data_IF_400775942136
#
_entry.id   IF_400775942136
#
_cell.length_a   1.000
_cell.length_b   1.000
_cell.length_c   1.000
_cell.angle_alpha   90.00
_cell.angle_beta   90.00
_cell.angle_gamma   90.00
#
_symmetry.space_group_name_H-M   'P 1'
#
loop_
_entity.id
_entity.type
_entity.pdbx_description
1 polymer ?
#
# COMPACT_ATOMS: atom_id res chain seq x y z
N UNK A 1 -2.81 3.94 -30.88
CA UNK A 1 -2.20 3.36 -30.10
C UNK A 1 -2.83 2.78 -28.88
N UNK A 2 -2.67 1.08 -28.87
CA UNK A 2 -3.32 1.03 -27.49
C UNK A 2 -3.14 1.22 -26.07
N UNK A 3 -3.35 2.11 -25.81
CA UNK A 3 -2.66 2.65 -24.47
C UNK A 3 -3.02 1.75 -23.66
N UNK A 4 -2.26 0.62 -23.55
CA UNK A 4 -2.39 -0.25 -22.38
C UNK A 4 -2.13 0.22 -20.66
N UNK A 5 -2.68 -0.07 -19.74
CA UNK A 5 -2.05 0.44 -18.68
C UNK A 5 -0.73 -0.34 -18.29
N UNK A 6 0.44 0.58 -17.82
CA UNK A 6 1.62 -0.02 -17.20
C UNK A 6 1.83 0.16 -16.17
N UNK A 7 2.92 -0.45 -15.69
CA UNK A 7 3.53 -0.72 -14.32
C UNK A 7 3.87 1.27 -14.18
N UNK A 8 4.04 1.33 -13.06
CA UNK A 8 4.52 3.42 -12.94
C UNK A 8 6.02 3.18 -12.36
N UNK A 9 6.54 2.12 -11.23
CA UNK A 9 7.70 1.75 -10.80
C UNK A 9 7.22 2.78 -9.59
N UNK A 10 8.90 3.78 -9.54
CA UNK A 10 8.76 4.34 -8.15
C UNK A 10 8.52 6.20 -8.36
N UNK A 11 7.66 6.11 -9.62
CA UNK A 11 7.39 7.42 -10.21
C UNK A 11 6.37 8.08 -9.19
N UNK A 12 6.49 9.11 -8.71
CA UNK A 12 4.97 9.54 -8.02
C UNK A 12 3.79 9.48 -8.83
N UNK A 13 3.46 9.05 -7.67
CA UNK A 13 1.79 8.50 -8.70
C UNK A 13 0.40 8.52 -7.52
N UNK A 14 -1.17 8.72 -8.65
CA UNK A 14 -1.97 9.17 -7.62
C UNK A 14 -3.03 8.76 -8.22
N UNK A 15 -3.89 8.07 -7.59
CA UNK A 15 -5.12 7.00 -7.63
C UNK A 15 -6.55 7.84 -7.57
N UNK A 16 -7.04 7.28 -8.91
CA UNK A 16 -8.41 8.54 -9.28
C UNK A 16 -9.24 7.20 -9.32
N UNK A 17 -9.19 6.72 -8.42
CA UNK A 17 -10.81 5.72 -8.01
C UNK A 17 -12.13 6.52 -8.44
N UNK A 18 -12.64 5.89 -9.40
CA UNK A 18 -14.06 5.96 -10.63
C UNK A 18 -15.05 4.98 -9.42
N UNK A 19 -16.03 5.17 -8.78
CA UNK A 19 -16.76 4.77 -8.46
C UNK A 19 -18.30 4.63 -9.14
N UNK A 20 -18.05 5.49 -10.02
CA UNK A 20 -19.71 6.25 -10.86
C UNK A 20 -19.50 5.65 -12.79
N UNK A 21 -18.11 5.47 -12.81
CA UNK A 21 -18.08 5.26 -14.61
C UNK A 21 -17.87 6.59 -15.30
N UNK A 22 -17.73 7.70 -14.72
CA UNK A 22 -17.84 8.61 -15.75
C UNK A 22 -17.19 10.02 -15.09
N UNK A 23 -16.28 10.01 -13.93
CA UNK A 23 -15.18 11.09 -13.51
C UNK A 23 -13.90 11.08 -14.19
N UNK A 24 -13.64 10.02 -14.95
CA UNK A 24 -11.62 9.85 -15.25
C UNK A 24 -11.86 10.95 -16.50
N UNK A 25 -12.78 11.69 -17.10
CA UNK A 25 -12.55 13.09 -18.10
C UNK A 25 -11.99 14.30 -17.37
N UNK A 26 -12.80 14.09 -16.08
CA UNK A 26 -12.31 15.50 -14.96
C UNK A 26 -10.98 15.19 -14.48
N UNK A 27 -10.48 14.05 -13.87
CA UNK A 27 -9.60 13.29 -13.24
C UNK A 27 -8.37 14.14 -14.42
N UNK A 28 -8.64 13.45 -15.65
CA UNK A 28 -7.66 13.86 -16.87
C UNK A 28 -7.52 15.60 -16.91
N UNK A 29 -8.48 15.95 -16.60
CA UNK A 29 -8.18 17.57 -16.90
C UNK A 29 -7.81 18.38 -15.66
N UNK A 30 -7.58 17.48 -14.34
CA UNK A 30 -6.67 18.34 -13.00
C UNK A 30 -5.35 17.58 -13.82
N UNK A 31 -4.94 16.54 -13.88
CA UNK A 31 -4.00 16.06 -14.76
C UNK A 31 -2.75 16.74 -15.92
N UNK A 32 -4.08 17.36 -16.41
CA UNK A 32 -3.19 18.21 -17.32
C UNK A 32 -2.85 19.50 -16.98
N UNK A 33 -3.81 20.18 -16.07
CA UNK A 33 -3.88 21.20 -15.42
C UNK A 33 -2.48 21.57 -14.32
N UNK A 34 -2.68 20.59 -13.35
CA UNK A 34 -1.77 20.40 -12.01
C UNK A 34 -0.87 19.09 -11.84
N UNK A 35 -0.74 18.30 -12.82
CA UNK A 35 -0.45 17.04 -12.55
C UNK A 35 1.16 16.53 -12.68
N UNK A 36 1.92 18.00 -13.50
CA UNK A 36 3.32 17.96 -14.11
C UNK A 36 4.05 16.81 -12.78
N UNK A 37 4.76 16.09 -13.24
CA UNK A 37 5.57 15.14 -12.19
C UNK A 37 5.14 13.84 -11.61
N UNK A 38 3.77 13.83 -11.64
CA UNK A 38 3.15 12.55 -11.27
C UNK A 38 2.13 12.21 -12.26
N UNK A 39 2.31 10.43 -12.05
CA UNK A 39 1.36 9.30 -12.95
C UNK A 39 -0.14 8.92 -12.53
N UNK A 40 -0.67 9.34 -13.71
CA UNK A 40 -1.91 8.68 -12.99
C UNK A 40 -2.42 7.30 -12.85
N UNK A 41 -2.95 6.67 -11.73
CA UNK A 41 -4.05 5.49 -12.39
C UNK A 41 -5.46 6.01 -12.55
N UNK A 42 -5.85 5.92 -13.33
CA UNK A 42 -7.46 6.14 -13.29
C UNK A 42 -8.43 4.64 -13.46
N UNK A 43 -8.08 3.25 -13.55
CA UNK A 43 -8.60 2.57 -13.57
C UNK A 43 -8.00 1.54 -12.06
N UNK A 44 -8.90 2.57 -11.12
CA UNK A 44 -8.56 2.04 -9.68
C UNK A 44 -10.16 1.72 -9.07
N UNK A 45 -10.10 0.49 -8.14
CA UNK A 45 -10.94 0.28 -7.56
C UNK A 45 -11.17 -1.35 -6.71
N UNK A 46 -11.28 -0.99 -5.56
CA UNK A 46 -11.45 -2.47 -4.59
C UNK A 46 -12.52 -3.05 -4.90
N UNK A 47 -12.08 -4.62 -4.67
CA UNK A 47 -13.46 -5.86 -4.90
C UNK A 47 -14.44 -5.49 -4.18
N UNK A 48 -14.44 -4.74 -3.04
CA UNK A 48 -15.72 -4.03 -2.32
C UNK A 48 -16.60 -2.95 -2.88
N UNK A 49 -15.87 -2.39 -3.67
CA UNK A 49 -16.92 -1.27 -4.67
C UNK A 49 -16.58 -1.76 -5.39
N UNK A 50 -16.33 -2.79 -6.46
CA UNK A 50 -16.74 -3.62 -7.24
C UNK A 50 -18.13 -4.48 -7.36
N UNK A 51 -18.54 -4.95 -6.13
CA UNK A 51 -19.42 -5.63 -5.46
C UNK A 51 -20.73 -4.70 -4.95
N UNK A 52 -20.30 -3.40 -4.40
CA UNK A 52 -21.26 -2.23 -4.19
C UNK A 52 -21.72 -1.02 -5.36
N UNK A 53 -21.00 -1.43 -6.78
CA UNK A 53 -21.52 -0.76 -7.34
C UNK A 53 -22.06 -1.49 -8.42
N UNK A 54 -22.04 -2.96 -7.94
CA UNK A 54 -22.10 -3.52 -9.44
C UNK A 54 -21.50 -3.79 -10.76
N UNK A 55 -20.09 -3.02 -10.52
CA UNK A 55 -19.34 -2.87 -11.52
C UNK A 55 -18.72 -4.50 -11.69
N UNK A 56 -18.15 -4.42 -12.65
CA UNK A 56 -17.04 -5.64 -12.75
C UNK A 56 -15.31 -5.12 -13.13
N UNK A 57 -14.33 -5.72 -12.58
CA UNK A 57 -12.71 -5.29 -13.04
C UNK A 57 -12.81 -4.79 -14.76
N UNK A 58 -13.42 -5.80 -15.74
CA UNK A 58 -13.32 -5.21 -17.22
C UNK A 58 -14.14 -3.77 -17.55
N UNK A 59 -15.28 -4.03 -16.74
CA UNK A 59 -15.87 -2.31 -16.71
C UNK A 59 -15.12 -1.47 -16.46
N UNK A 60 -14.95 -1.19 -15.28
CA UNK A 60 -13.52 -0.66 -14.28
C UNK A 60 -13.03 -0.07 -15.04
N UNK A 61 -11.76 -0.97 -16.46
CA UNK A 61 -10.58 -0.54 -16.98
C UNK A 61 -11.73 -0.24 -18.29
N UNK A 62 -12.36 -0.87 -18.45
CA UNK A 62 -13.12 -0.07 -20.13
C UNK A 62 -13.33 1.51 -20.38
N UNK A 63 -14.23 1.70 -18.88
CA UNK A 63 -14.77 3.17 -18.60
C UNK A 63 -13.56 4.23 -18.64
N UNK A 64 -12.20 3.36 -17.63
CA UNK A 64 -11.50 4.32 -17.26
C UNK A 64 -10.56 4.73 -18.31
N UNK A 65 -10.47 3.34 -19.70
CA UNK A 65 -9.77 4.11 -20.74
C UNK A 65 -10.22 4.43 -21.61
N UNK A 66 -11.81 4.66 -21.83
CA UNK A 66 -12.58 5.35 -22.85
C UNK A 66 -12.65 7.06 -22.07
N UNK A 67 -12.61 7.09 -21.03
CA UNK A 67 -12.71 8.35 -20.23
C UNK A 67 -11.00 9.12 -20.27
N UNK A 68 -10.11 8.15 -20.14
CA UNK A 68 -9.17 8.56 -20.41
C UNK A 68 -8.59 9.44 -21.97
N UNK A 69 -8.87 8.59 -23.06
CA UNK A 69 -8.88 8.43 -24.26
C UNK A 69 -9.75 10.24 -24.74
N UNK A 70 -11.05 9.92 -24.36
CA UNK A 70 -11.90 10.75 -24.88
C UNK A 70 -11.26 12.15 -24.25
N UNK A 71 -11.03 12.38 -23.26
CA UNK A 71 -10.22 14.03 -22.36
C UNK A 71 -8.64 13.81 -23.08
N UNK A 72 -8.06 12.79 -23.80
CA UNK A 72 -7.00 13.23 -24.28
C UNK A 72 -5.63 13.30 -23.47
N UNK A 73 -5.75 12.33 -22.79
CA UNK A 73 -4.72 12.20 -21.88
C UNK A 73 -3.82 11.32 -23.09
N UNK A 74 -2.50 11.24 -23.57
CA UNK A 74 -1.66 10.60 -24.07
C UNK A 74 -0.43 10.06 -23.40
N UNK A 75 -0.32 10.12 -21.82
CA UNK A 75 1.03 10.03 -21.01
C UNK A 75 1.00 8.40 -20.65
N UNK A 76 1.88 8.03 -19.47
CA UNK A 76 1.52 6.72 -18.63
C UNK A 76 0.59 6.55 -18.31
N UNK A 77 -0.09 5.34 -17.67
CA UNK A 77 -1.27 5.45 -17.06
C UNK A 77 -1.03 3.96 -16.48
N UNK A 78 -1.26 3.95 -14.93
CA UNK A 78 -1.01 2.49 -14.60
C UNK A 78 -3.03 2.14 -13.51
N UNK A 79 -2.86 0.76 -13.48
CA UNK A 79 -4.34 0.49 -12.57
C UNK A 79 -3.84 -0.41 -11.38
N UNK A 80 -4.97 -0.18 -10.90
CA UNK A 80 -4.83 -0.15 -9.68
C UNK A 80 -6.19 -1.26 -8.86
N UNK A 81 -5.54 -2.34 -9.18
CA UNK A 81 -6.68 -3.72 -8.24
C UNK A 81 -6.40 -3.23 -6.64
N UNK A 82 -7.63 -2.93 -6.09
CA UNK A 82 -7.10 -2.40 -4.78
C UNK A 82 -7.56 -3.33 -3.66
N UNK A 83 -7.21 -3.38 -2.75
CA UNK A 83 -7.37 -4.15 -1.29
C UNK A 83 -8.20 -5.76 -1.75
N UNK A 84 -6.93 -6.42 -2.42
CA UNK A 84 -7.34 -7.62 -2.46
C UNK A 84 -6.68 -8.39 -2.23
N UNK A 85 -7.71 -9.34 -1.33
CA UNK A 85 -7.37 -10.38 -0.56
C UNK A 85 -7.31 -11.79 -0.89
N UNK A 86 -7.99 -12.01 -2.13
CA UNK A 86 -8.03 -13.31 -2.78
C UNK A 86 -7.01 -13.61 -3.78
N UNK A 87 -7.10 -15.18 -4.30
CA UNK A 87 -6.67 -15.79 -5.97
C UNK A 87 -7.69 -15.13 -6.89
N UNK A 88 -8.93 -15.63 -6.51
CA UNK A 88 -9.61 -14.73 -7.23
C UNK A 88 -10.13 -13.33 -8.08
N UNK A 89 -10.16 -13.19 -6.63
CA UNK A 89 -9.62 -11.47 -6.79
C UNK A 89 -8.38 -11.21 -8.02
N UNK A 90 -7.18 -11.58 -7.44
CA UNK A 90 -6.26 -11.57 -8.73
C UNK A 90 -6.33 -11.95 -10.36
N UNK A 91 -6.88 -13.57 -10.16
CA UNK A 91 -7.54 -13.73 -11.14
C UNK A 91 -8.42 -12.97 -12.44
N UNK A 92 -9.22 -12.24 -11.68
CA UNK A 92 -10.46 -11.19 -12.53
C UNK A 92 -9.70 -10.04 -12.54
N UNK A 93 -8.82 -9.29 -12.12
CA UNK A 93 -8.46 -8.35 -12.15
C UNK A 93 -7.00 -8.14 -12.78
N UNK A 94 -5.72 -9.20 -13.16
CA UNK A 94 -5.21 -9.93 -14.06
C UNK A 94 -5.58 -9.80 -15.35
N UNK A 95 -6.75 -10.75 -15.47
CA UNK A 95 -7.60 -10.70 -16.58
C UNK A 95 -7.74 -9.53 -17.63
N UNK A 96 -8.71 -8.49 -16.35
CA UNK A 96 -8.74 -7.66 -17.19
C UNK A 96 -8.06 -6.40 -17.23
N UNK A 97 -6.51 -6.46 -16.96
CA UNK A 97 -5.38 -5.84 -17.64
C UNK A 97 -4.80 -5.33 -16.45
N UNK A 98 -5.36 -4.85 -14.95
CA UNK A 98 -4.61 -4.06 -14.14
C UNK A 98 -3.03 -4.45 -13.75
N UNK A 99 -2.60 -3.72 -13.57
CA UNK A 99 -0.91 -3.97 -13.58
C UNK A 99 -0.16 -3.65 -12.29
N UNK A 100 -1.52 -3.28 -11.33
CA UNK A 100 -0.77 -2.99 -9.95
C UNK A 100 -1.85 -3.77 -8.87
N UNK A 101 -1.37 -4.17 -7.92
CA UNK A 101 -1.63 -4.95 -7.07
C UNK A 101 -1.67 -4.98 -6.17
N UNK A 102 -2.69 -4.05 -5.26
CA UNK A 102 -3.08 -3.65 -3.88
C UNK A 102 -3.41 -5.05 -2.58
N UNK A 103 -2.00 -5.63 -2.21
CA UNK A 103 -1.88 -6.98 -1.41
C UNK A 103 -2.57 -6.31 -0.06
N UNK A 104 -3.88 -7.03 0.25
CA UNK A 104 -4.55 -6.85 1.87
C UNK A 104 -5.02 -7.52 2.39
N UNK A 105 -3.61 -7.74 3.72
CA UNK A 105 -3.98 -8.83 4.53
C UNK A 105 -4.70 -8.84 6.00
N UNK A 106 -5.79 -7.71 6.02
CA UNK A 106 -6.13 -7.10 7.38
C UNK A 106 -6.85 -8.25 7.99
N UNK A 107 -7.44 -9.30 6.98
CA UNK A 107 -8.07 -10.61 7.39
C UNK A 107 -7.61 -11.06 8.28
N UNK A 108 -5.94 -11.20 8.60
CA UNK A 108 -5.08 -12.02 9.32
C UNK A 108 -4.47 -11.38 10.11
N UNK A 109 -4.61 -10.29 10.22
CA UNK A 109 -4.25 -8.79 11.15
C UNK A 109 -4.84 -9.23 12.98
N UNK A 110 -4.01 -9.04 13.64
CA UNK A 110 -4.71 -9.20 15.53
C UNK A 110 -4.48 -7.69 15.73
N UNK A 111 -5.14 -7.00 15.53
CA UNK A 111 -5.29 -5.66 15.93
C UNK A 111 -5.53 -5.42 17.67
N UNK A 112 -5.45 -6.29 18.35
CA UNK A 112 -5.35 -6.22 19.91
C UNK A 112 -3.72 -6.10 20.13
N UNK A 113 -3.19 -6.79 19.53
CA UNK A 113 -1.89 -7.06 19.80
C UNK A 113 -1.05 -5.90 20.15
N UNK A 114 -1.42 -4.64 20.28
CA UNK A 114 -0.83 -3.61 20.69
C UNK A 114 -1.43 -3.18 22.33
N UNK A 115 -2.43 -3.98 22.64
CA UNK A 115 -2.98 -3.87 23.78
C UNK A 115 -3.02 -4.98 24.96
N UNK A 116 -2.16 -6.29 24.37
CA UNK A 116 -1.91 -7.48 25.05
C UNK A 116 -0.35 -6.71 26.12
N UNK A 117 -0.88 -7.65 27.17
CA UNK A 117 0.16 -7.51 28.69
C UNK A 117 1.11 -8.48 28.42
N UNK A 118 2.05 -8.43 28.99
CA UNK A 118 3.30 -9.27 28.62
C UNK A 118 2.67 -10.86 28.66
N UNK A 119 2.21 -11.37 29.56
CA UNK A 119 1.57 -12.83 29.65
C UNK A 119 0.80 -12.94 28.55
N UNK A 120 -0.31 -12.05 28.47
CA UNK A 120 -1.51 -12.81 27.04
C UNK A 120 -0.78 -12.44 25.78
N UNK A 121 0.92 -11.53 25.35
CA UNK A 121 1.53 -11.55 24.42
C UNK A 121 2.20 -12.91 24.27
N UNK A 122 3.26 -12.97 25.29
CA UNK A 122 3.47 -14.55 25.56
C UNK A 122 2.87 -15.63 24.99
N UNK A 123 1.61 -15.43 25.24
CA UNK A 123 0.91 -16.73 25.30
C UNK A 123 0.24 -16.85 23.38
N UNK A 124 -0.18 -15.68 23.19
CA UNK A 124 -0.45 -15.20 21.35
C UNK A 124 0.94 -15.70 20.82
N UNK A 125 2.19 -14.65 21.26
CA UNK A 125 3.16 -15.56 20.85
C UNK A 125 3.70 -16.45 20.21
N UNK A 126 3.49 -18.12 21.24
CA UNK A 126 3.29 -19.18 21.36
C UNK A 126 2.63 -19.44 20.70
N UNK A 127 1.53 -19.10 20.26
CA UNK A 127 0.49 -19.86 18.87
C UNK A 127 0.75 -19.41 17.66
N UNK A 128 1.88 -18.06 17.33
CA UNK A 128 1.99 -17.89 16.23
C UNK A 128 3.69 -17.86 15.79
N UNK A 129 4.25 -18.83 16.90
CA UNK A 129 5.88 -19.02 16.91
C UNK A 129 6.34 -19.62 15.80
N UNK A 130 5.83 -20.68 15.79
CA UNK A 130 5.89 -22.11 14.68
C UNK A 130 5.29 -21.69 13.37
N UNK A 131 4.90 -20.55 13.21
CA UNK A 131 4.32 -20.06 11.74
C UNK A 131 5.06 -19.26 11.14
N UNK A 132 6.09 -18.57 11.64
CA UNK A 132 7.68 -17.63 10.96
C UNK A 132 8.48 -18.07 11.81
N UNK A 133 9.48 -17.81 10.70
CA UNK A 133 10.93 -18.09 10.54
C UNK A 133 11.80 -17.36 10.88
N UNK A 134 11.11 -15.59 11.17
CA UNK A 134 12.11 -14.46 10.80
C UNK A 134 12.51 -13.67 12.74
N UNK A 135 11.80 -14.38 13.47
CA UNK A 135 11.74 -13.42 14.97
C UNK A 135 12.96 -13.33 15.21
N UNK A 136 13.68 -14.54 15.24
CA UNK A 136 15.69 -14.64 15.91
C UNK A 136 16.49 -13.59 14.94
N UNK A 137 16.03 -13.68 13.58
CA UNK A 137 17.06 -12.25 13.05
C UNK A 137 16.62 -11.14 13.78
N UNK A 138 15.65 -10.70 14.16
CA UNK A 138 15.74 -9.54 14.67
C UNK A 138 15.16 -9.04 15.71
N UNK A 139 14.74 -10.02 16.85
CA UNK A 139 14.93 -9.71 18.24
C UNK A 139 16.18 -9.51 18.91
N UNK A 140 16.27 -8.37 19.83
CA UNK A 140 17.56 -8.18 20.29
C UNK A 140 18.71 -7.30 19.76
N UNK A 141 17.53 -6.88 18.57
CA UNK A 141 18.97 -6.00 17.45
C UNK A 141 18.37 -4.52 17.87
N UNK A 142 19.09 -3.78 17.10
CA UNK A 142 18.50 -2.08 16.43
C UNK A 142 19.29 -1.78 15.33
N UNK A 143 18.51 -0.42 14.57
CA UNK A 143 19.44 -0.15 13.28
C UNK A 143 19.43 1.19 13.36
N UNK A 144 20.06 2.05 12.52
CA UNK A 144 20.14 3.62 13.09
C UNK A 144 19.61 3.87 11.94
N UNK A 145 18.58 4.65 11.62
CA UNK A 145 18.29 5.22 9.94
C UNK A 145 18.92 6.35 9.71
N UNK A 146 19.22 6.85 8.55
CA UNK A 146 19.84 7.77 7.90
C UNK A 146 18.87 9.15 8.86
N UNK A 147 18.09 9.23 9.40
CA UNK A 147 17.55 10.50 10.17
C UNK A 147 18.32 10.45 11.05
N UNK A 148 19.14 9.72 11.99
CA UNK A 148 19.22 9.38 13.03
C UNK A 148 18.81 9.20 14.06
N UNK A 149 17.47 8.24 13.94
CA UNK A 149 16.01 7.78 14.76
C UNK A 149 16.77 6.09 14.76
N UNK A 150 16.96 5.91 15.64
CA UNK A 150 17.14 4.30 16.06
C UNK A 150 15.45 3.35 15.98
N UNK A 151 16.07 2.39 15.31
CA UNK A 151 14.72 1.30 15.53
C UNK A 151 15.06 -0.18 16.44
N UNK A 152 14.77 0.27 17.32
CA UNK A 152 14.73 -0.87 18.87
C UNK A 152 13.85 -2.30 18.17
N UNK A 153 14.85 -3.01 17.94
CA UNK A 153 14.12 -4.49 17.94
C UNK A 153 14.25 -5.44 19.31
N UNK A 154 13.59 -5.05 20.11
CA UNK A 154 13.70 -5.52 21.36
C UNK A 154 12.78 -6.77 21.16
N UNK A 155 12.75 -7.71 22.24
CA UNK A 155 12.17 -9.10 22.36
C UNK A 155 10.70 -8.94 21.66
N UNK A 156 10.24 -7.50 22.53
CA UNK A 156 8.88 -7.40 23.21
C UNK A 156 8.08 -6.64 21.56
N UNK A 157 8.96 -5.58 21.02
CA UNK A 157 8.34 -5.21 20.15
C UNK A 157 8.54 -6.48 18.77
N UNK A 158 9.40 -7.05 18.54
CA UNK A 158 9.26 -8.46 17.50
C UNK A 158 8.26 -8.91 17.83
N UNK A 159 7.81 -9.27 19.45
CA UNK A 159 6.54 -10.97 19.40
C UNK A 159 5.48 -9.56 19.25
N UNK A 160 5.42 -8.39 19.55
CA UNK A 160 3.89 -7.66 18.70
C UNK A 160 4.27 -8.02 17.78
N UNK A 161 4.93 -7.52 16.52
CA UNK A 161 5.13 -7.42 15.50
C UNK A 161 4.81 -8.93 15.22
N UNK A 162 5.00 -10.22 15.24
CA UNK A 162 4.60 -11.17 15.24
C UNK A 162 3.06 -11.92 15.54
N UNK A 163 3.21 -11.35 16.52
CA UNK A 163 1.21 -11.65 16.98
C UNK A 163 0.61 -10.92 15.97
N UNK A 164 0.68 -9.33 15.92
CA UNK A 164 -0.22 -8.84 15.17
C UNK A 164 0.06 -9.18 13.33
N UNK A 165 0.96 -9.06 12.87
CA UNK A 165 0.88 -9.58 11.31
C UNK A 165 1.98 -10.74 10.92
N UNK A 166 2.33 -11.34 11.77
CA UNK A 166 2.67 -13.15 11.70
C UNK A 166 2.18 -13.52 10.37
N UNK A 167 0.69 -13.61 11.16
CA UNK A 167 0.28 -14.65 9.68
C UNK A 167 -0.10 -13.42 8.25
N UNK A 168 -0.53 -12.40 8.67
CA UNK A 168 -0.48 -11.61 7.93
C UNK A 168 0.14 -11.23 6.75
N UNK A 169 1.54 -11.43 7.09
CA UNK A 169 2.42 -11.68 6.41
C UNK A 169 2.42 -12.63 5.45
N UNK A 170 2.58 -13.77 5.79
CA UNK A 170 2.45 -15.49 5.25
C UNK A 170 1.56 -15.28 4.24
N UNK A 171 0.16 -14.92 4.20
CA UNK A 171 -0.50 -14.54 3.29
C UNK A 171 -0.12 -13.50 2.44
N UNK A 172 0.36 -12.84 2.46
CA UNK A 172 0.45 -11.33 2.05
C UNK A 172 1.90 -12.23 0.79
N UNK A 173 2.65 -12.95 1.44
CA UNK A 173 3.96 -13.06 0.59
C UNK A 173 2.86 -14.25 -0.44
N UNK A 174 2.21 -15.02 0.01
CA UNK A 174 1.63 -16.20 -0.54
C UNK A 174 0.91 -15.90 -1.51
N UNK A 175 0.43 -14.76 -1.49
CA UNK A 175 -0.93 -13.79 -2.16
C UNK A 175 0.02 -13.41 -3.24
N UNK A 176 1.04 -12.39 -3.25
CA UNK A 176 2.50 -11.92 -3.85
C UNK A 176 2.94 -13.00 -5.15
N UNK A 177 3.33 -14.10 -4.22
CA UNK A 177 3.75 -14.76 -5.32
C UNK A 177 3.09 -15.56 -6.56
N UNK A 178 1.92 -15.61 -5.93
CA UNK A 178 0.30 -15.85 -6.96
C UNK A 178 0.45 -15.17 -8.03
N UNK A 179 0.27 -13.66 -7.75
CA UNK A 179 0.31 -12.75 -8.93
C UNK A 179 1.46 -12.70 -9.53
N UNK A 180 2.78 -12.87 -8.83
CA UNK A 180 3.81 -12.75 -9.76
C UNK A 180 3.63 -14.39 -10.43
N UNK A 181 2.99 -15.30 -10.28
CA UNK A 181 3.08 -16.79 -10.87
C UNK A 181 2.02 -16.45 -11.86
N UNK A 182 0.85 -15.81 -11.90
CA UNK A 182 0.05 -15.60 -13.08
C UNK A 182 0.20 -14.66 -13.90
N UNK A 183 0.80 -13.62 -13.52
CA UNK A 183 1.34 -12.37 -13.98
C UNK A 183 2.65 -13.06 -15.39
N UNK A 184 3.19 -13.97 -14.81
CA UNK A 184 4.59 -14.63 -15.48
C UNK A 184 3.67 -15.57 -16.50
N UNK A 185 2.85 -16.75 -16.37
CA UNK A 185 1.91 -17.18 -17.06
C UNK A 185 1.01 -16.63 -18.33
N UNK A 186 1.15 -14.87 -18.23
CA UNK A 186 0.04 -13.86 -19.10
C UNK A 186 0.75 -13.38 -19.77
N UNK A 187 2.42 -13.31 -19.38
CA UNK A 187 3.51 -12.47 -20.13
C UNK A 187 3.38 -10.72 -19.67
N UNK A 188 3.16 -10.61 -18.61
CA UNK A 188 2.42 -9.42 -18.13
C UNK A 188 3.09 -8.81 -17.08
N UNK A 189 3.32 -7.40 -17.10
CA UNK A 189 4.05 -6.83 -16.19
C UNK A 189 3.13 -6.25 -15.27
N UNK A 190 3.76 -6.58 -13.72
CA UNK A 190 3.08 -6.16 -12.84
C UNK A 190 3.95 -5.71 -11.76
N UNK A 191 3.20 -5.14 -10.58
CA UNK A 191 3.67 -4.13 -9.54
C UNK A 191 2.89 -4.52 -8.04
N UNK A 192 3.21 -4.64 -7.32
CA UNK A 192 2.66 -5.14 -5.90
C UNK A 192 2.83 -4.03 -4.67
N UNK A 193 1.42 -3.12 -4.22
CA UNK A 193 1.89 -2.78 -2.58
C UNK A 193 1.00 -3.95 -2.24
N UNK A 194 1.67 -3.62 -1.12
CA UNK A 194 1.38 -3.96 0.81
C UNK A 194 0.81 -2.64 1.37
N UNK A 195 -1.00 -3.15 1.97
CA UNK A 195 -1.70 -2.24 2.52
C UNK A 195 -1.09 -2.93 4.34
N UNK A 196 -0.92 -2.38 5.28
CA UNK A 196 -1.50 -2.03 6.65
C UNK A 196 -1.80 -0.64 6.95
N UNK A 197 -2.83 -0.27 6.50
CA UNK A 197 -3.02 1.01 6.80
C UNK A 197 -4.55 0.59 7.56
N UNK A 198 -5.34 -0.54 7.63
CA UNK A 198 -6.56 -0.95 8.06
C UNK A 198 -6.27 -1.70 9.31
N UNK A 199 -5.39 -0.78 10.41
CA UNK A 199 -5.45 -1.45 11.53
C UNK A 199 -5.89 -0.07 12.75
N UNK A 200 -6.30 -0.80 13.65
CA UNK A 200 -6.20 1.02 14.92
C UNK A 200 -5.25 1.73 15.18
N UNK A 201 -4.11 0.92 15.21
CA UNK A 201 -3.24 1.60 16.08
C UNK A 201 -1.79 1.74 14.44
N UNK A 202 -1.15 3.14 14.79
CA UNK A 202 0.13 3.28 13.86
C UNK A 202 0.57 2.24 13.95
N UNK A 203 1.12 2.01 12.62
CA UNK A 203 2.02 1.14 12.08
C UNK A 203 3.68 1.87 12.83
N UNK A 204 4.19 0.69 13.61
CA UNK A 204 5.52 1.47 14.42
C UNK A 204 6.86 1.24 13.70
N UNK A 205 7.84 2.14 13.84
CA UNK A 205 8.97 1.43 12.88
C UNK A 205 9.78 0.27 12.81
N UNK A 206 9.63 -0.44 14.19
CA UNK A 206 10.07 -1.67 14.22
C UNK A 206 8.81 -2.59 12.93
N UNK A 207 7.94 -2.60 12.83
CA UNK A 207 6.72 -3.36 12.12
C UNK A 207 7.05 -3.12 11.24
N UNK A 208 7.04 -1.86 10.60
CA UNK A 208 7.55 -1.08 9.28
C UNK A 208 8.93 -1.89 8.55
N UNK A 209 9.88 -2.14 9.56
CA UNK A 209 11.15 -2.62 9.23
C UNK A 209 11.10 -3.66 8.89
N UNK A 210 10.50 -4.56 9.66
CA UNK A 210 10.33 -6.23 9.60
C UNK A 210 9.58 -6.68 8.31
N UNK A 211 8.15 -6.22 8.59
CA UNK A 211 7.75 -6.17 7.18
C UNK A 211 7.76 -6.32 6.02
N UNK A 212 8.78 -5.23 5.32
CA UNK A 212 9.40 -4.25 4.51
C UNK A 212 10.99 -5.27 4.14
N UNK A 213 11.81 -5.57 5.99
CA UNK A 213 12.77 -6.43 5.09
C UNK A 213 11.86 -8.26 5.17
N UNK A 214 11.20 -8.65 5.20
CA UNK A 214 10.67 -9.98 5.11
C UNK A 214 9.59 -10.00 3.32
N UNK A 215 9.67 -9.16 3.15
CA UNK A 215 9.18 -8.93 1.25
C UNK A 215 10.38 -8.98 0.72
N UNK A 216 11.33 -8.22 0.86
CA UNK A 216 12.89 -7.69 0.62
C UNK A 216 13.56 -9.63 0.46
N UNK A 217 13.57 -9.78 1.56
CA UNK A 217 14.23 -11.42 1.86
C UNK A 217 13.36 -12.56 0.62
N UNK A 218 11.86 -12.42 0.82
CA UNK A 218 11.39 -13.27 -0.38
C UNK A 218 11.48 -12.64 -1.87
N UNK A 219 12.07 -11.43 -2.02
CA UNK A 219 11.99 -11.20 -3.21
C UNK A 219 10.69 -11.19 -4.45
N UNK A 220 9.50 -10.30 -3.65
CA UNK A 220 8.49 -9.46 -4.08
C UNK A 220 9.08 -8.16 -4.88
N UNK A 221 8.24 -7.91 -5.54
CA UNK A 221 8.63 -6.84 -6.73
C UNK A 221 7.38 -5.65 -6.08
N UNK A 222 7.94 -5.32 -4.73
CA UNK A 222 7.10 -4.08 -3.76
C UNK A 222 7.60 -2.73 -4.37
N UNK A 223 6.23 -2.06 -4.72
CA UNK A 223 7.14 -0.67 -5.38
C UNK A 223 6.36 0.18 -4.83
N UNK A 224 5.14 -0.35 -3.19
CA UNK A 224 4.66 0.88 -2.06
C UNK A 224 4.37 0.18 -1.14
N UNK A 225 4.59 0.55 -0.03
CA UNK A 225 3.99 -0.03 1.31
C UNK A 225 2.73 0.80 1.75
N UNK A 226 1.51 0.61 2.60
CA UNK A 226 0.79 1.74 3.02
C UNK A 226 0.53 1.65 4.38
N UNK A 227 1.33 2.40 5.38
CA UNK A 227 1.61 2.13 6.78
C UNK A 227 0.17 2.79 6.98
N UNK A 228 -0.13 2.58 8.29
CA UNK A 228 -1.28 3.01 9.32
C UNK A 228 -0.17 4.30 9.97
N UNK A 229 -0.54 5.84 9.40
CA UNK A 229 0.04 6.90 10.10
C UNK A 229 -0.65 6.90 11.17
N UNK A 230 0.36 7.97 12.05
CA UNK A 230 -0.18 8.41 13.44
C UNK A 230 -1.38 9.61 13.54
N UNK A 231 -2.02 9.48 14.10
CA UNK A 231 -3.09 10.46 13.54
C UNK A 231 -4.48 9.87 13.46
N UNK A 232 -5.85 10.77 13.08
CA UNK A 232 -6.67 10.19 12.34
C UNK A 232 -7.02 10.29 10.93
N UNK A 233 -7.33 9.51 9.85
CA UNK A 233 -7.48 9.70 8.32
C UNK A 233 -9.02 9.04 8.44
N UNK A 234 -9.69 10.17 8.49
CA UNK A 234 -10.84 10.15 8.34
C UNK A 234 -11.68 10.30 6.77
N UNK A 235 -12.44 9.82 6.50
CA UNK A 235 -12.88 9.53 4.67
C UNK A 235 -13.98 11.57 4.74
N UNK A 236 -13.19 12.02 4.06
CA UNK A 236 -14.15 13.37 3.44
C UNK A 236 -13.54 14.25 4.22
N UNK A 237 -12.61 14.07 5.12
CA UNK A 237 -12.22 15.16 5.90
C UNK A 237 -10.33 15.22 6.21
N UNK A 238 -9.92 16.29 6.33
CA UNK A 238 -8.51 16.63 6.53
C UNK A 238 -7.80 15.97 7.68
N UNK A 239 -6.35 15.63 7.73
CA UNK A 239 -6.27 15.23 8.88
C UNK A 239 -6.43 15.89 10.31
N UNK A 240 -6.53 14.90 11.16
CA UNK A 240 -6.41 15.49 12.84
C UNK A 240 -5.69 14.64 13.85
N UNK A 241 -4.61 15.60 13.73
CA UNK A 241 -3.65 14.84 14.72
C UNK A 241 -2.49 15.90 14.79
N UNK A 242 -1.48 15.80 15.43
CA UNK A 242 -0.47 16.50 15.27
C UNK A 242 0.26 16.61 14.36
N UNK A 243 0.91 17.16 13.56
CA UNK A 243 1.21 17.97 12.20
C UNK A 243 2.96 17.72 12.05
N UNK A 244 3.60 18.02 13.13
CA UNK A 244 5.15 18.22 13.65
C UNK A 244 5.28 16.32 13.88
N UNK A 245 4.72 15.75 14.78
CA UNK A 245 4.63 14.47 14.69
C UNK A 245 4.60 13.33 13.75
N UNK A 246 3.59 13.81 12.95
CA UNK A 246 3.69 12.79 11.79
C UNK A 246 4.40 13.74 10.58
N UNK A 247 5.07 14.24 10.54
CA UNK A 247 6.22 15.16 9.78
C UNK A 247 7.48 14.42 10.50
N UNK A 248 7.66 14.11 11.65
CA UNK A 248 8.90 13.31 12.15
C UNK A 248 8.71 12.00 12.17
N UNK A 249 7.44 11.23 12.29
CA UNK A 249 6.91 9.77 11.98
C UNK A 249 7.46 9.61 10.33
N UNK A 250 6.66 10.28 9.39
CA UNK A 250 6.78 9.91 7.91
C UNK A 250 8.21 10.07 7.64
N UNK A 251 9.46 11.12 8.06
CA UNK A 251 10.42 11.08 7.40
C UNK A 251 11.21 9.63 7.89
N UNK A 252 10.75 9.18 9.18
CA UNK A 252 12.03 8.02 9.85
C UNK A 252 10.58 6.27 9.27
N UNK A 253 9.87 6.48 8.17
CA UNK A 253 9.20 5.42 7.43
C UNK A 253 9.86 6.01 6.51
N UNK A 254 9.95 7.53 5.74
CA UNK A 254 10.34 6.65 4.51
C UNK A 254 12.43 7.06 4.22
N UNK A 255 12.96 7.06 5.45
CA UNK A 255 14.08 6.23 5.51
C UNK A 255 14.29 5.12 6.12
N UNK A 256 13.03 4.41 6.14
CA UNK A 256 13.03 2.84 6.35
C UNK A 256 12.50 2.37 4.71
N UNK A 257 11.57 2.88 4.06
CA UNK A 257 11.50 2.40 2.54
C UNK A 257 12.78 2.78 1.62
N UNK A 258 14.16 4.04 2.06
CA UNK A 258 15.04 3.97 1.38
C UNK A 258 15.95 2.71 1.47
N UNK A 259 16.22 2.37 3.07
CA UNK A 259 17.18 1.46 3.29
C UNK A 259 16.68 0.20 2.70
N UNK A 260 15.27 -0.41 3.12
CA UNK A 260 14.82 -1.71 2.34
C UNK A 260 14.38 -2.22 1.01
N UNK A 261 14.05 -0.88 0.60
CA UNK A 261 13.63 -0.45 -0.67
C UNK A 261 14.75 -0.80 -1.78
N UNK A 262 14.46 0.36 -3.00
CA UNK A 262 13.32 1.65 -3.14
C UNK A 262 11.95 0.87 -3.32
N UNK A 263 10.95 1.78 -2.29
CA UNK A 263 10.00 1.54 -2.87
C UNK A 263 8.85 2.86 -2.34
N UNK A 264 7.80 3.24 -2.58
CA UNK A 264 6.97 4.37 -2.34
C UNK A 264 6.18 4.02 -1.24
N UNK A 265 6.06 5.24 -0.14
CA UNK A 265 5.29 5.59 0.35
C UNK A 265 3.53 5.91 -0.01
N UNK A 266 3.00 4.87 0.26
CA UNK A 266 1.49 5.26 -0.17
C UNK A 266 0.50 5.61 1.04
N UNK A 267 -0.40 6.67 0.94
CA UNK A 267 -1.24 7.38 1.22
C UNK A 267 -2.72 7.07 0.94
N UNK A 268 -3.06 6.41 1.67
CA UNK A 268 -4.41 5.36 1.86
C UNK A 268 -5.19 6.43 2.13
N UNK A 269 -6.84 6.17 1.74
CA UNK A 269 -8.07 7.70 2.72
C UNK A 269 -7.36 9.06 2.44
N UNK A 270 -6.54 8.79 1.00
CA UNK A 270 -5.80 10.11 0.76
C UNK A 270 -6.58 11.73 0.87
N UNK A 271 -7.72 11.40 -0.13
CA UNK A 271 -8.87 12.54 -0.27
C UNK A 271 -8.72 13.17 0.63
N UNK A 272 -8.95 14.22 0.51
CA UNK A 272 -9.45 15.60 1.58
C UNK A 272 -7.86 15.74 2.76
N UNK A 273 -6.69 14.99 2.30
CA UNK A 273 -5.82 14.88 3.53
C UNK A 273 -4.86 16.17 2.97
N UNK A 274 -5.26 17.75 2.96
CA UNK A 274 -4.20 19.02 2.37
C UNK A 274 -3.82 19.10 3.54
N UNK A 275 -3.35 18.99 4.67
CA UNK A 275 -2.19 19.17 5.51
C UNK A 275 -1.24 18.12 5.45
N UNK A 276 -1.66 17.25 4.84
CA UNK A 276 -0.59 15.87 4.80
C UNK A 276 0.36 15.69 3.48
N UNK A 277 -0.13 16.54 2.35
CA UNK A 277 0.06 16.38 0.90
C UNK A 277 1.87 16.96 1.04
N UNK A 278 1.85 18.14 1.77
CA UNK A 278 3.08 18.75 1.25
C UNK A 278 4.11 17.87 2.56
N UNK A 279 3.85 17.84 3.34
CA UNK A 279 4.58 16.70 4.41
C UNK A 279 4.81 15.41 3.55
N UNK A 280 4.10 14.72 2.60
CA UNK A 280 4.29 13.56 1.90
C UNK A 280 5.26 13.97 0.68
N UNK A 281 5.21 14.93 0.27
CA UNK A 281 5.34 15.31 -0.82
C UNK A 281 7.15 15.16 -0.72
N UNK A 282 7.42 15.92 0.40
CA UNK A 282 8.81 16.52 1.34
C UNK A 282 9.36 15.49 1.52
N UNK A 283 9.08 14.84 2.11
CA UNK A 283 9.74 13.79 3.32
C UNK A 283 10.31 12.35 2.51
N UNK A 284 9.45 12.12 1.47
CA UNK A 284 9.32 11.01 0.70
C UNK A 284 10.58 11.39 -0.72
N UNK A 285 10.87 12.63 -1.05
CA UNK A 285 11.50 13.15 -2.09
C UNK A 285 11.02 13.26 -3.34
N UNK A 286 9.61 13.19 -3.76
CA UNK A 286 8.81 12.87 -4.71
C UNK A 286 8.25 11.34 -5.13
N UNK A 287 8.22 10.43 -4.10
CA UNK A 287 8.65 9.14 -4.39
C UNK A 287 7.00 8.63 -3.04
N UNK A 288 5.95 8.54 -3.80
CA UNK A 288 4.68 8.55 -3.05
C UNK A 288 3.35 7.97 -3.71
N UNK A 289 2.76 7.46 -3.69
CA UNK A 289 1.56 7.25 -4.08
C UNK A 289 0.63 8.08 -3.18
N UNK A 290 -0.68 8.28 -3.75
CA UNK A 290 -2.06 8.50 -2.84
C UNK A 290 -3.07 8.07 -3.79
N UNK A 291 -4.01 7.33 -2.53
CA UNK A 291 -5.42 7.13 -2.85
C UNK A 291 -6.33 7.54 -2.92
N UNK A 292 -7.00 8.16 -3.95
CA UNK A 292 -8.35 8.87 -3.84
C UNK A 292 -9.86 7.79 -4.40
N UNK A 293 -11.01 8.40 -3.97
CA UNK A 293 -12.07 7.19 -4.28
C UNK A 293 -13.30 8.06 -4.26
N UNK A 294 -13.42 7.66 -3.00
CA UNK A 294 -14.81 9.14 -2.68
C UNK A 294 -15.84 8.03 -3.07
#
# INVERSE_FOLDING_TARGET
MNHECVTLGLTSSFGFGDRIGVATPGHVEAMLRSGAGIDPIFPQQSIREMTRTQRTAPQVMAEAIEGMHTAGWDGPCGADADHLKTREDVDVTLNAGFTFFTIDPSDFVDDNADNYDEEALRAAFAEVRDEIEWFDRYSGKATLLKTTTRVDLTEEACMRAAVKYGRALNHALALGDYVKEQATKLDREYEIELSVDETDQPTTLAEHYIIADQIRQHGLKMVSLAPRFIGELEKGVDYKGDLDALNASMRDHNAIAELLGPYKLSLHSGSDKLSMYEILARNTHGRFHVKTAG
#
